data_IF_302132058491
#
_entry.id   IF_302132058491
#
_cell.length_a   1.000
_cell.length_b   1.000
_cell.length_c   1.000
_cell.angle_alpha   90.00
_cell.angle_beta   90.00
_cell.angle_gamma   90.00
#
_symmetry.space_group_name_H-M   'P 1'
#
loop_
_entity.id
_entity.type
_entity.pdbx_description
1 polymer ?
#
# COMPACT_ATOMS: atom_id res chain seq x y z
N UNK A 1 25.28 65.81 47.11
CA UNK A 1 24.13 65.38 46.22
C UNK A 1 24.99 64.94 44.97
N UNK A 2 24.36 63.14 43.94
CA UNK A 2 23.12 61.97 44.76
C UNK A 2 24.55 60.77 44.29
N UNK A 3 24.66 60.46 44.94
CA UNK A 3 24.91 59.07 44.61
C UNK A 3 24.31 57.98 44.90
N UNK A 4 22.95 58.37 45.72
CA UNK A 4 21.98 57.21 45.87
C UNK A 4 21.11 57.19 44.53
N UNK A 5 20.99 57.87 44.72
CA UNK A 5 19.55 57.89 43.45
C UNK A 5 19.39 56.41 41.92
N UNK A 6 21.28 56.53 41.47
CA UNK A 6 21.86 55.69 40.58
C UNK A 6 21.18 54.56 41.07
N UNK A 7 21.69 54.19 42.17
CA UNK A 7 21.33 52.87 42.18
C UNK A 7 20.14 52.25 42.38
N UNK A 8 19.31 53.00 43.06
CA UNK A 8 17.70 52.80 42.23
C UNK A 8 17.64 52.71 41.44
N UNK A 9 17.89 53.31 40.23
CA UNK A 9 17.44 52.85 38.72
C UNK A 9 17.41 51.88 38.39
N UNK A 10 19.09 51.41 38.32
CA UNK A 10 19.78 49.99 37.61
C UNK A 10 19.14 48.65 38.10
N UNK A 11 18.75 48.87 39.64
CA UNK A 11 18.23 47.49 40.43
C UNK A 11 16.85 47.07 39.46
N UNK A 12 15.85 48.32 39.49
CA UNK A 12 14.80 48.25 38.38
C UNK A 12 14.79 47.63 37.20
N UNK A 13 15.65 48.38 36.30
CA UNK A 13 16.14 47.72 35.15
C UNK A 13 16.35 46.43 34.75
N UNK A 14 17.47 45.89 35.95
CA UNK A 14 18.09 44.74 35.53
C UNK A 14 17.26 43.49 36.04
N UNK A 15 15.54 43.83 36.75
CA UNK A 15 15.36 42.99 36.97
C UNK A 15 13.58 42.73 36.07
N UNK A 16 13.85 43.61 35.09
CA UNK A 16 12.83 43.46 33.94
C UNK A 16 13.27 43.08 33.34
N UNK A 17 14.84 43.12 32.31
CA UNK A 17 15.43 42.35 31.66
C UNK A 17 14.92 40.70 32.05
N UNK A 18 15.80 40.18 33.26
CA UNK A 18 15.89 38.86 33.59
C UNK A 18 14.20 37.95 33.23
N UNK A 19 12.88 38.92 32.97
CA UNK A 19 11.95 37.89 32.65
C UNK A 19 11.44 38.15 30.84
N UNK A 20 12.60 38.32 29.96
CA UNK A 20 12.05 38.52 28.62
C UNK A 20 13.20 37.66 28.25
N UNK A 21 13.62 36.31 28.89
CA UNK A 21 14.22 35.22 27.74
C UNK A 21 13.39 34.96 27.57
N UNK A 22 13.73 34.70 25.88
CA UNK A 22 13.16 34.11 24.67
C UNK A 22 12.79 32.83 25.52
N UNK A 23 11.46 32.18 26.08
CA UNK A 23 11.51 30.79 26.10
C UNK A 23 11.40 30.00 25.08
N UNK A 24 12.64 29.27 24.75
CA UNK A 24 13.12 28.48 23.59
C UNK A 24 12.09 27.42 23.76
N UNK A 25 11.18 27.47 22.64
CA UNK A 25 10.48 26.26 22.82
C UNK A 25 11.13 25.27 21.96
N UNK A 26 11.70 24.11 22.42
CA UNK A 26 12.16 23.15 21.70
C UNK A 26 10.76 23.05 21.10
N UNK A 27 11.06 23.09 19.37
CA UNK A 27 9.83 22.21 18.40
C UNK A 27 10.36 20.86 18.62
N UNK A 28 9.79 20.15 18.98
CA UNK A 28 9.55 18.58 19.11
C UNK A 28 10.43 18.25 17.51
N UNK A 29 10.87 17.62 17.18
CA UNK A 29 11.63 17.14 15.60
C UNK A 29 10.55 16.34 15.45
N UNK A 30 9.79 16.98 14.39
CA UNK A 30 8.73 15.89 13.41
C UNK A 30 9.38 15.09 13.10
N UNK A 31 8.89 14.12 12.95
CA UNK A 31 8.72 12.48 12.56
C UNK A 31 8.44 12.72 11.30
N UNK A 32 9.27 11.80 10.19
CA UNK A 32 8.96 12.16 9.07
C UNK A 32 9.06 10.81 8.63
N UNK A 33 8.04 10.47 8.12
CA UNK A 33 7.95 9.05 6.90
C UNK A 33 6.97 9.22 6.01
N UNK A 34 7.90 8.01 4.86
CA UNK A 34 7.37 8.03 3.84
C UNK A 34 7.02 6.58 3.14
N UNK A 35 5.73 6.80 2.62
CA UNK A 35 4.94 5.36 2.28
C UNK A 35 5.38 5.66 0.25
N UNK A 36 5.71 4.18 0.42
CA UNK A 36 5.95 4.09 -1.22
C UNK A 36 4.60 3.01 -1.22
N UNK A 37 3.99 3.15 -2.68
CA UNK A 37 2.78 2.26 -2.73
C UNK A 37 3.33 1.74 -4.21
N UNK A 38 2.37 0.49 -4.16
CA UNK A 38 2.69 -0.38 -5.30
C UNK A 38 1.31 -0.45 -6.34
N UNK A 39 1.08 0.94 -5.71
CA UNK A 39 -0.55 0.99 -6.65
C UNK A 39 -0.67 2.85 -7.18
N UNK A 40 -1.10 2.63 -8.56
CA UNK A 40 -1.21 4.39 -9.35
C UNK A 40 -2.28 5.37 -8.39
N UNK A 41 -2.12 6.45 -8.48
CA UNK A 41 -2.90 7.48 -8.08
C UNK A 41 -4.30 7.34 -8.80
N UNK A 42 -4.53 6.63 -9.54
CA UNK A 42 -5.66 6.33 -10.26
C UNK A 42 -6.54 5.72 -9.67
N UNK A 43 -6.07 5.03 -8.48
CA UNK A 43 -6.78 4.10 -8.06
C UNK A 43 -7.23 4.71 -6.48
N UNK A 44 -8.11 5.53 -6.28
CA UNK A 44 -8.35 6.59 -5.31
C UNK A 44 -9.15 6.12 -4.36
N UNK A 45 -9.64 4.59 -4.54
CA UNK A 45 -9.87 3.78 -3.59
C UNK A 45 -8.83 3.15 -2.39
N UNK A 46 -7.61 2.73 -3.31
CA UNK A 46 -6.79 1.57 -3.10
C UNK A 46 -5.47 2.60 -2.54
N UNK A 47 -4.94 3.52 -3.17
CA UNK A 47 -3.78 4.43 -3.00
C UNK A 47 -4.49 5.38 -1.92
N UNK A 48 -5.50 5.99 -2.34
CA UNK A 48 -6.13 6.99 -1.59
C UNK A 48 -6.48 6.91 0.27
N UNK A 49 -6.83 4.93 0.61
CA UNK A 49 -6.21 4.98 1.88
C UNK A 49 -5.20 4.83 2.61
N UNK A 50 -4.04 4.96 2.00
CA UNK A 50 -2.73 5.52 2.09
C UNK A 50 -2.21 6.91 2.33
N UNK A 51 -3.24 7.94 1.80
CA UNK A 51 -3.48 9.50 2.12
C UNK A 51 -4.07 9.38 3.21
N UNK A 52 -5.33 8.63 3.02
CA UNK A 52 -6.60 9.42 4.19
C UNK A 52 -5.32 8.62 5.75
N UNK A 53 -4.58 7.69 5.72
CA UNK A 53 -4.10 7.13 6.76
C UNK A 53 -2.78 8.36 7.19
N UNK A 54 -2.30 8.45 5.67
CA UNK A 54 -1.13 9.96 6.27
C UNK A 54 -2.02 11.35 7.18
N UNK A 55 -2.65 11.78 6.30
CA UNK A 55 -3.74 12.98 6.68
C UNK A 55 -4.52 12.39 8.68
N UNK A 56 -4.65 11.55 8.39
CA UNK A 56 -4.96 10.94 9.97
C UNK A 56 -3.83 11.14 11.09
N UNK A 57 -3.07 10.37 10.37
CA UNK A 57 -1.99 10.21 11.24
C UNK A 57 -1.55 12.32 11.82
N UNK A 58 -1.50 12.75 10.56
CA UNK A 58 -0.60 14.33 10.95
C UNK A 58 -1.57 14.90 11.77
N UNK A 59 -3.19 14.53 11.98
CA UNK A 59 -3.77 15.49 12.57
C UNK A 59 -3.81 14.83 14.12
N UNK A 60 -3.69 13.46 13.91
CA UNK A 60 -3.65 13.05 15.92
C UNK A 60 -2.25 13.35 16.28
N UNK A 61 -1.70 13.85 15.28
CA UNK A 61 0.17 13.94 15.99
C UNK A 61 -0.10 15.72 16.30
N UNK A 62 -0.95 16.54 15.54
CA UNK A 62 -1.07 17.62 16.24
C UNK A 62 0.17 18.21 15.13
N UNK A 63 0.53 17.53 13.92
CA UNK A 63 1.51 17.93 12.70
C UNK A 63 3.15 17.17 12.93
N UNK A 64 3.30 16.60 14.57
CA UNK A 64 4.36 16.25 15.05
C UNK A 64 4.67 14.68 13.94
N UNK A 65 3.76 14.01 13.68
CA UNK A 65 4.16 12.99 12.49
C UNK A 65 3.66 13.64 11.46
N UNK A 66 4.39 13.53 10.15
CA UNK A 66 4.45 13.78 8.79
C UNK A 66 4.93 12.48 8.04
N UNK A 67 3.91 12.02 7.38
CA UNK A 67 3.93 10.93 6.33
C UNK A 67 3.58 11.18 4.88
N UNK A 68 4.74 11.35 3.88
CA UNK A 68 4.72 11.85 2.38
C UNK A 68 4.31 10.55 1.78
N UNK A 69 3.25 10.09 0.94
CA UNK A 69 2.99 8.92 0.18
C UNK A 69 3.41 9.11 -1.34
N UNK A 70 4.18 8.39 -1.81
CA UNK A 70 4.44 7.94 -3.42
C UNK A 70 3.72 6.78 -4.13
N UNK A 71 3.28 7.10 -5.54
CA UNK A 71 2.66 6.65 -6.17
C UNK A 71 3.90 5.15 -6.50
N UNK A 72 3.09 4.27 -7.13
CA UNK A 72 3.91 2.85 -7.58
C UNK A 72 5.26 3.66 -8.87
N UNK A 73 6.21 3.21 -9.07
CA UNK A 73 7.48 4.16 -10.16
C UNK A 73 7.82 5.42 -9.16
N UNK A 74 7.26 5.99 -8.39
CA UNK A 74 7.91 7.36 -7.89
C UNK A 74 9.31 7.12 -7.13
N UNK A 75 9.29 6.41 -6.11
CA UNK A 75 10.81 5.77 -5.64
C UNK A 75 11.23 4.55 -6.33
N UNK A 76 10.68 3.89 -6.47
CA UNK A 76 11.13 2.83 -6.71
C UNK A 76 10.26 1.99 -7.43
N UNK A 77 10.65 1.07 -8.28
CA UNK A 77 9.97 0.08 -9.23
C UNK A 77 8.44 -0.54 -8.23
N UNK A 78 6.92 -0.42 -8.85
CA UNK A 78 6.27 -1.16 -7.49
C UNK A 78 6.24 -2.00 -6.55
N UNK A 79 6.81 -3.09 -7.29
CA UNK A 79 6.94 -4.48 -6.75
C UNK A 79 8.57 -4.43 -5.82
N UNK A 80 9.00 -3.41 -5.92
CA UNK A 80 10.37 -3.10 -4.65
C UNK A 80 10.48 -2.76 -3.37
N UNK A 81 8.99 -2.19 -2.86
CA UNK A 81 8.43 -1.74 -1.71
C UNK A 81 8.69 -2.34 -1.15
N UNK A 82 9.04 -4.25 -0.51
CA UNK A 82 9.24 -4.63 -0.01
C UNK A 82 10.86 -4.93 0.69
N UNK A 83 11.31 -4.78 -0.52
CA UNK A 83 13.05 -5.13 -0.34
C UNK A 83 13.59 -3.64 0.07
N UNK A 84 12.81 -2.53 -0.36
CA UNK A 84 13.34 -0.96 0.13
C UNK A 84 12.76 -1.04 1.97
N UNK A 85 12.04 -1.63 2.27
CA UNK A 85 11.50 -2.04 3.80
C UNK A 85 12.00 -2.74 4.55
N UNK A 86 12.67 -4.08 3.85
CA UNK A 86 13.49 -4.89 4.58
C UNK A 86 15.38 -4.28 4.47
N UNK A 87 15.46 -3.07 3.60
CA UNK A 87 17.08 -2.57 3.66
C UNK A 87 16.73 -1.21 4.66
N UNK A 88 15.57 -1.28 5.02
CA UNK A 88 15.22 0.36 5.93
C UNK A 88 15.48 1.59 4.83
N UNK A 89 15.54 0.87 3.66
CA UNK A 89 15.18 2.57 2.25
C UNK A 89 14.29 3.27 2.55
N UNK A 90 13.10 3.16 2.63
CA UNK A 90 11.83 3.50 3.36
C UNK A 90 11.62 2.97 4.90
N UNK A 91 10.15 4.18 5.43
CA UNK A 91 9.44 3.45 6.63
C UNK A 91 8.56 3.18 6.65
N UNK A 92 8.00 2.99 5.14
CA UNK A 92 6.38 2.33 4.90
C UNK A 92 6.11 1.59 3.63
N UNK A 93 5.28 1.14 3.37
CA UNK A 93 5.29 0.79 2.11
C UNK A 93 3.50 0.04 2.29
N UNK A 94 3.05 0.29 1.10
CA UNK A 94 1.57 0.19 0.57
C UNK A 94 1.38 -1.05 -0.50
N UNK A 95 1.13 -2.49 -0.21
CA UNK A 95 0.72 -3.11 -1.15
C UNK A 95 0.03 -4.52 -0.97
N UNK A 96 -0.14 -5.56 -2.01
CA UNK A 96 -0.59 -6.75 -1.56
C UNK A 96 0.43 -7.78 -1.11
N UNK A 97 0.56 -8.54 0.04
CA UNK A 97 1.05 -9.00 0.15
C UNK A 97 1.26 -10.55 -0.82
N UNK A 98 0.48 -11.24 -1.84
CA UNK A 98 0.78 -12.04 -3.04
C UNK A 98 1.91 -12.10 -3.53
N UNK A 99 2.43 -10.64 -4.12
CA UNK A 99 2.97 -9.90 -4.61
C UNK A 99 4.29 -10.85 -4.44
N UNK A 100 4.58 -10.94 -3.77
CA UNK A 100 6.03 -11.31 -3.51
C UNK A 100 6.07 -13.03 -3.02
N UNK A 101 5.02 -13.67 -3.71
CA UNK A 101 4.88 -15.27 -3.08
C UNK A 101 6.55 -16.15 -4.09
N UNK A 102 6.61 -15.15 -4.94
CA UNK A 102 7.88 -15.83 -5.65
C UNK A 102 9.69 -15.64 -4.16
N UNK A 103 9.32 -14.82 -3.49
CA UNK A 103 10.35 -14.68 -2.36
C UNK A 103 9.80 -16.14 -1.10
N UNK A 104 9.13 -15.87 -0.73
CA UNK A 104 8.20 -17.29 0.04
C UNK A 104 6.93 -17.37 0.13
N UNK A 105 6.34 -18.65 -0.45
CA UNK A 105 4.80 -18.52 -0.59
C UNK A 105 3.69 -18.32 0.37
N UNK A 106 4.47 -18.30 2.07
CA UNK A 106 3.78 -17.50 3.15
C UNK A 106 2.85 -16.27 2.74
N UNK A 107 3.83 -15.25 2.10
CA UNK A 107 2.74 -13.84 1.84
C UNK A 107 1.64 -14.16 1.16
N UNK A 108 1.13 -15.34 0.50
CA UNK A 108 0.26 -15.45 -0.07
C UNK A 108 -0.88 -15.54 1.28
N UNK A 109 -1.00 -15.67 2.89
CA UNK A 109 -1.40 -15.63 3.86
C UNK A 109 -1.98 -14.74 4.31
N UNK A 110 -1.60 -13.65 4.16
CA UNK A 110 -1.67 -12.29 4.02
C UNK A 110 -2.46 -11.12 3.19
N UNK A 111 -3.29 -12.06 2.17
CA UNK A 111 -3.95 -11.46 0.65
C UNK A 111 -5.25 -12.29 1.47
N UNK A 112 -5.47 -12.77 -0.11
CA UNK A 112 -6.18 -13.69 -0.56
C UNK A 112 -5.85 -15.13 -0.99
N UNK A 113 -6.47 -15.86 -0.30
CA UNK A 113 -6.39 -17.65 -1.15
C UNK A 113 -7.37 -17.71 -0.95
N UNK A 114 -7.54 -18.42 -2.80
CA UNK A 114 -8.47 -19.24 -3.37
C UNK A 114 -9.77 -20.43 -2.49
N UNK A 115 -10.75 -19.86 -2.47
CA UNK A 115 -11.86 -20.81 -1.48
C UNK A 115 -11.34 -20.58 0.04
N UNK A 116 -10.66 -19.55 0.44
CA UNK A 116 -9.99 -19.48 1.89
C UNK A 116 -10.80 -18.47 2.64
N UNK A 117 -10.79 -17.97 3.41
CA UNK A 117 -11.71 -16.80 4.48
C UNK A 117 -12.01 -15.42 3.67
N UNK A 118 -13.39 -15.46 3.49
CA UNK A 118 -13.96 -13.75 3.06
C UNK A 118 -13.27 -12.53 3.56
N UNK A 119 -12.82 -11.48 3.39
CA UNK A 119 -12.66 -10.45 4.14
C UNK A 119 -13.00 -10.31 5.78
N UNK A 120 -14.22 -10.32 5.57
CA UNK A 120 -14.77 -10.13 7.59
C UNK A 120 -13.68 -11.42 8.08
N UNK A 121 -14.01 -12.44 7.46
CA UNK A 121 -13.59 -13.81 8.14
C UNK A 121 -12.14 -13.71 8.27
N UNK A 122 -11.36 -13.13 7.51
CA UNK A 122 -9.39 -12.59 7.45
C UNK A 122 -9.28 -11.23 8.54
N UNK A 123 -10.20 -10.50 8.51
CA UNK A 123 -10.29 -9.80 9.68
C UNK A 123 -10.38 -10.21 11.08
N UNK A 124 -11.18 -11.22 11.05
CA UNK A 124 -11.16 -11.90 12.71
C UNK A 124 -10.79 -12.84 12.73
N UNK A 125 -9.60 -13.60 11.76
CA UNK A 125 -8.56 -14.44 12.23
C UNK A 125 -7.23 -13.42 11.95
N UNK A 126 -7.18 -12.36 11.34
CA UNK A 126 -6.03 -11.78 11.95
C UNK A 126 -6.18 -10.68 13.83
N UNK A 127 -7.64 -10.45 13.73
CA UNK A 127 -7.67 -9.36 14.94
C UNK A 127 -8.07 -10.20 16.15
N UNK A 128 -8.87 -11.33 16.46
CA UNK A 128 -9.40 -11.78 16.88
C UNK A 128 -8.92 -13.63 17.16
N UNK A 129 -8.39 -13.89 16.00
CA UNK A 129 -7.55 -15.36 15.88
C UNK A 129 -6.00 -15.82 16.47
N UNK A 130 -4.91 -16.34 15.70
CA UNK A 130 -3.88 -16.21 15.42
C UNK A 130 -2.87 -15.60 14.72
N UNK A 131 -4.07 -14.71 13.36
CA UNK A 131 -3.81 -14.61 12.28
C UNK A 131 -2.46 -13.63 12.32
N UNK A 132 -2.54 -12.74 13.43
CA UNK A 132 -1.51 -11.61 13.63
C UNK A 132 -0.14 -12.27 14.07
N UNK A 133 -0.32 -13.00 15.36
CA UNK A 133 0.61 -13.98 15.63
C UNK A 133 1.69 -14.49 14.90
N UNK A 134 1.12 -15.23 14.02
CA UNK A 134 1.86 -15.72 12.68
C UNK A 134 2.61 -15.14 11.85
N UNK A 135 1.52 -13.86 11.32
CA UNK A 135 1.79 -13.14 10.56
C UNK A 135 3.09 -12.08 10.79
N UNK A 136 3.03 -11.52 12.18
CA UNK A 136 4.43 -10.87 12.85
C UNK A 136 5.34 -12.03 12.80
N UNK A 137 5.17 -13.09 13.17
CA UNK A 137 6.49 -14.16 13.30
C UNK A 137 7.20 -13.93 12.29
N UNK A 138 6.34 -14.64 11.08
CA UNK A 138 6.50 -14.66 9.37
C UNK A 138 7.64 -12.98 9.10
N UNK A 139 6.61 -11.79 9.41
CA UNK A 139 7.45 -10.73 8.78
C UNK A 139 8.42 -10.10 9.89
N UNK A 140 8.97 -11.10 10.90
CA UNK A 140 9.86 -10.66 11.24
C UNK A 140 11.27 -10.72 10.62
N UNK A 141 11.11 -11.99 10.08
CA UNK A 141 12.58 -12.29 9.17
C UNK A 141 12.44 -11.60 7.88
N UNK A 142 11.92 -10.51 7.67
CA UNK A 142 11.92 -9.62 6.74
C UNK A 142 12.09 -8.43 7.60
N UNK A 143 12.31 -7.73 8.90
CA UNK A 143 12.80 -6.85 9.36
C UNK A 143 11.12 -6.04 9.46
N UNK A 144 10.17 -6.52 8.56
CA UNK A 144 9.02 -5.83 8.45
C UNK A 144 7.58 -5.97 9.50
N UNK A 145 6.87 -5.09 9.81
CA UNK A 145 5.96 -5.19 10.78
C UNK A 145 4.63 -5.35 9.63
N UNK A 146 3.77 -6.11 9.72
CA UNK A 146 2.49 -5.94 8.50
C UNK A 146 0.91 -5.35 9.35
N UNK A 147 0.68 -4.92 8.83
CA UNK A 147 -0.81 -4.33 9.39
C UNK A 147 -1.79 -4.31 8.01
N UNK A 148 -2.76 -5.01 8.28
CA UNK A 148 -4.26 -4.86 7.02
C UNK A 148 -4.24 -2.95 6.82
N UNK A 149 -4.47 -2.90 5.47
CA UNK A 149 -5.06 -1.67 5.36
C UNK A 149 -6.70 -1.46 4.62
N UNK A 150 -6.98 -2.45 4.75
CA UNK A 150 -8.52 -2.28 4.20
C UNK A 150 -8.42 -3.48 3.55
N UNK A 151 -9.59 -4.15 2.35
CA UNK A 151 -9.67 -5.08 1.12
C UNK A 151 -10.24 -4.35 -0.04
N UNK A 152 -10.08 -4.72 -0.95
CA UNK A 152 -11.39 -4.31 -2.56
C UNK A 152 -12.23 -4.99 -2.27
N UNK A 153 -13.08 -6.14 -1.37
CA UNK A 153 -14.03 -6.92 -1.86
C UNK A 153 -14.24 -7.57 -2.60
N UNK A 154 -14.98 -8.49 -3.22
CA UNK A 154 -15.39 -9.51 -3.87
C UNK A 154 -14.52 -9.01 -5.30
N UNK A 155 -13.69 -9.49 -5.68
CA UNK A 155 -12.91 -9.42 -7.47
C UNK A 155 -13.83 -9.59 -8.47
N UNK A 156 -13.69 -9.54 -9.47
CA UNK A 156 -14.48 -9.93 -10.70
C UNK A 156 -13.40 -11.20 -11.51
N UNK A 157 -13.93 -11.75 -12.11
CA UNK A 157 -13.44 -12.91 -12.93
C UNK A 157 -12.54 -12.60 -14.27
N UNK A 158 -12.80 -10.99 -14.11
CA UNK A 158 -11.75 -10.57 -15.30
C UNK A 158 -11.89 -9.91 -16.72
N UNK A 159 -10.92 -9.45 -17.23
CA UNK A 159 -11.15 -8.80 -18.68
C UNK A 159 -10.43 -9.75 -19.78
N UNK A 160 -10.74 -9.84 -20.72
CA UNK A 160 -10.47 -10.61 -21.37
C UNK A 160 -10.23 -10.06 -23.10
N UNK A 161 -8.98 -10.33 -24.54
CA UNK A 161 -9.43 -9.62 -25.22
C UNK A 161 -9.98 -10.48 -26.47
N UNK A 162 -10.57 -11.74 -25.77
CA UNK A 162 -11.77 -12.83 -26.40
C UNK A 162 -12.40 -13.20 -25.98
N UNK A 163 -13.84 -13.49 -26.06
CA UNK A 163 -14.72 -14.05 -25.42
C UNK A 163 -14.55 -15.58 -25.21
N UNK A 164 -14.68 -15.89 -23.70
CA UNK A 164 -14.40 -17.06 -22.60
C UNK A 164 -15.44 -17.96 -22.85
N UNK A 165 -15.85 -19.00 -23.29
CA UNK A 165 -17.12 -19.51 -22.93
C UNK A 165 -17.02 -21.20 -22.20
N UNK A 166 -15.92 -21.43 -22.37
CA UNK A 166 -15.42 -22.81 -21.37
C UNK A 166 -14.16 -22.79 -20.76
N UNK A 167 -13.95 -23.68 -19.94
CA UNK A 167 -12.51 -23.67 -19.24
C UNK A 167 -11.46 -24.16 -20.27
N UNK A 168 -11.70 -24.65 -20.96
CA UNK A 168 -10.78 -24.99 -22.73
C UNK A 168 -9.90 -23.62 -23.41
N UNK A 169 -10.94 -22.54 -23.03
CA UNK A 169 -10.91 -21.17 -23.92
C UNK A 169 -9.64 -20.16 -23.29
N UNK A 170 -8.93 -21.06 -21.82
CA UNK A 170 -8.24 -20.31 -21.01
C UNK A 170 -7.30 -21.07 -21.20
N UNK A 171 -6.69 -22.26 -22.22
CA UNK A 171 -5.61 -22.87 -22.23
C UNK A 171 -4.72 -21.94 -23.20
N UNK A 172 -3.24 -21.77 -22.73
CA UNK A 172 -2.24 -20.90 -23.17
C UNK A 172 -2.47 -19.57 -23.17
N UNK A 173 -3.69 -18.67 -22.49
CA UNK A 173 -3.31 -17.40 -22.30
C UNK A 173 -2.79 -16.60 -21.13
N UNK A 174 -2.48 -15.90 -22.19
CA UNK A 174 -1.51 -14.92 -21.08
C UNK A 174 -2.41 -14.07 -20.36
N UNK A 175 -2.68 -14.47 -18.79
CA UNK A 175 -3.27 -14.33 -17.84
C UNK A 175 -2.41 -12.98 -16.80
N UNK A 176 -2.96 -11.84 -16.36
CA UNK A 176 -2.38 -11.80 -15.50
C UNK A 176 -2.75 -11.15 -14.42
N UNK A 177 -2.83 -11.82 -13.54
CA UNK A 177 -3.03 -11.49 -12.14
C UNK A 177 -2.43 -11.38 -10.73
N UNK A 178 -3.02 -11.14 -9.93
CA UNK A 178 -2.18 -10.72 -8.34
C UNK A 178 -1.02 -11.99 -8.18
N UNK A 179 -0.74 -12.68 -8.54
CA UNK A 179 0.02 -13.79 -8.13
C UNK A 179 -0.67 -14.93 -7.14
N UNK A 180 0.58 -15.44 -6.68
CA UNK A 180 0.47 -16.48 -5.55
C UNK A 180 -0.33 -17.53 -6.03
N UNK A 181 -1.34 -18.20 -5.17
CA UNK A 181 -1.79 -19.22 -5.27
C UNK A 181 -3.01 -19.75 -6.42
N UNK A 182 -3.50 -18.64 -6.19
CA UNK A 182 -4.56 -18.25 -7.41
C UNK A 182 -3.74 -18.59 -8.71
N UNK A 183 -2.61 -17.76 -9.23
CA UNK A 183 -1.79 -18.19 -10.35
C UNK A 183 -1.51 -19.54 -10.82
N UNK A 184 -0.75 -20.61 -9.08
CA UNK A 184 -0.87 -21.79 -9.56
C UNK A 184 -2.07 -22.31 -9.33
N UNK A 185 -3.42 -22.24 -9.21
CA UNK A 185 -4.20 -22.40 -9.47
C UNK A 185 -4.55 -22.79 -11.01
N UNK A 186 -4.58 -21.27 -11.49
CA UNK A 186 -4.83 -20.66 -12.80
C UNK A 186 -3.92 -22.13 -13.99
N UNK A 187 -2.88 -22.09 -13.81
CA UNK A 187 -1.75 -22.89 -14.29
C UNK A 187 -1.91 -24.03 -14.46
N UNK A 188 -2.92 -24.66 -13.66
CA UNK A 188 -3.45 -26.43 -13.71
C UNK A 188 -4.56 -26.35 -14.62
N UNK A 189 -5.27 -24.94 -15.34
CA UNK A 189 -5.81 -25.26 -16.28
C UNK A 189 -5.85 -24.65 -17.35
N UNK A 190 -4.42 -24.89 -17.75
CA UNK A 190 -3.16 -24.30 -18.64
C UNK A 190 -3.48 -22.86 -19.25
N UNK A 191 -3.76 -22.05 -18.15
CA UNK A 191 -3.38 -20.92 -18.26
C UNK A 191 -1.80 -20.32 -18.02
N UNK A 192 -1.27 -19.29 -18.75
CA UNK A 192 -0.03 -18.75 -18.36
C UNK A 192 -0.16 -17.75 -17.65
N UNK A 193 -0.13 -17.61 -16.31
CA UNK A 193 0.03 -16.39 -15.13
C UNK A 193 1.07 -15.68 -15.40
N UNK A 194 0.68 -14.10 -15.54
CA UNK A 194 1.59 -13.07 -15.09
C UNK A 194 1.51 -12.38 -14.01
N UNK A 195 2.49 -11.94 -13.29
CA UNK A 195 2.50 -10.64 -12.42
C UNK A 195 3.23 -10.16 -12.99
N UNK A 196 2.15 -8.55 -13.14
CA UNK A 196 2.52 -7.47 -13.42
C UNK A 196 2.23 -6.03 -12.65
N UNK A 197 2.39 -5.09 -12.24
CA UNK A 197 2.06 -3.95 -11.70
C UNK A 197 1.11 -3.17 -12.47
N UNK A 198 -0.12 -3.25 -11.61
CA UNK A 198 -1.43 -2.47 -12.28
C UNK A 198 -0.93 -1.47 -13.51
N UNK A 199 -0.05 -0.23 -13.70
CA UNK A 199 -0.24 0.39 -14.38
C UNK A 199 0.34 -0.18 -15.66
N UNK A 200 1.50 -1.05 -15.66
CA UNK A 200 1.76 -2.25 -16.69
C UNK A 200 0.92 -2.62 -17.78
N UNK A 201 -0.16 -3.10 -17.30
CA UNK A 201 -1.69 -3.81 -17.99
C UNK A 201 -1.91 -3.72 -19.03
N UNK A 202 -2.20 -2.04 -19.15
CA UNK A 202 -2.81 -0.93 -20.38
C UNK A 202 -2.33 -1.62 -21.57
N UNK A 203 -1.05 -1.55 -21.34
CA UNK A 203 -0.19 -1.67 -22.57
C UNK A 203 0.10 -2.83 -22.90
N UNK A 204 0.36 -3.94 -21.92
CA UNK A 204 0.35 -4.95 -22.46
C UNK A 204 -0.79 -5.91 -22.99
N UNK A 205 -1.60 -5.55 -22.57
CA UNK A 205 -3.02 -5.93 -23.36
C UNK A 205 -3.22 -5.22 -24.24
N UNK A 206 -2.98 -3.74 -24.57
CA UNK A 206 -3.15 -2.86 -26.03
C UNK A 206 -1.79 -3.71 -27.19
N UNK A 207 -0.90 -4.31 -26.58
CA UNK A 207 0.08 -4.68 -27.49
C UNK A 207 -0.09 -6.23 -27.71
N UNK A 208 -1.12 -6.69 -27.18
CA UNK A 208 -1.27 -8.58 -27.03
C UNK A 208 0.23 -9.07 -26.11
N UNK A 209 0.68 -8.63 -25.84
CA UNK A 209 1.57 -9.30 -25.21
C UNK A 209 0.73 -10.01 -23.85
N UNK A 210 -0.48 -9.67 -23.24
CA UNK A 210 -1.56 -10.18 -22.41
C UNK A 210 -2.38 -10.59 -22.87
N UNK A 211 -3.27 -11.58 -23.02
CA UNK A 211 -4.82 -11.83 -23.36
C UNK A 211 -5.62 -11.24 -22.14
N UNK A 212 -5.72 -11.47 -20.94
CA UNK A 212 -6.63 -11.41 -20.14
C UNK A 212 -5.94 -10.67 -18.99
N UNK A 213 -6.64 -10.17 -17.90
CA UNK A 213 -6.08 -9.16 -16.12
C UNK A 213 -7.60 -9.46 -15.85
N UNK A 214 -7.08 -9.75 -14.61
CA UNK A 214 -7.70 -9.31 -13.53
C UNK A 214 -7.31 -8.36 -12.44
N UNK A 215 -8.31 -7.73 -12.21
CA UNK A 215 -7.70 -6.66 -10.72
C UNK A 215 -8.62 -6.88 -9.81
N UNK A 216 -9.41 -5.64 -9.39
CA UNK A 216 -10.35 -5.73 -8.84
C UNK A 216 -12.30 -5.51 -8.71
N UNK A 217 -12.60 -4.56 -9.89
CA UNK A 217 -13.77 -4.80 -10.33
C UNK A 217 -14.17 -3.96 -11.01
N UNK A 218 -15.35 -3.19 -11.66
CA UNK A 218 -15.67 -2.28 -12.58
C UNK A 218 -14.50 -0.97 -12.60
N UNK A 219 -15.23 -0.39 -10.86
CA UNK A 219 -14.37 1.11 -10.71
C UNK A 219 -13.35 1.10 -10.70
N UNK A 220 -12.98 0.46 -10.03
CA UNK A 220 -11.14 0.65 -10.13
C UNK A 220 -10.34 -0.11 -11.49
N UNK A 221 -11.22 -1.24 -12.80
CA UNK A 221 -10.59 -1.61 -13.92
C UNK A 221 -10.71 -0.27 -14.55
N UNK A 222 -12.23 0.54 -14.53
CA UNK A 222 -12.21 1.14 -15.40
C UNK A 222 -11.34 2.10 -15.73
N UNK A 223 -11.13 2.60 -14.42
CA UNK A 223 -9.82 3.64 -14.63
C UNK A 223 -8.46 3.61 -14.62
N UNK A 224 -8.17 2.09 -14.79
CA UNK A 224 -7.05 1.21 -15.42
C UNK A 224 -7.11 1.27 -16.70
N UNK A 225 -8.70 1.79 -17.67
CA UNK A 225 -8.84 1.42 -18.78
C UNK A 225 -9.10 0.28 -19.71
N UNK A 226 -8.99 -0.82 -18.73
CA UNK A 226 -9.03 -2.33 -19.13
C UNK A 226 -9.87 -2.51 -20.02
N UNK A 227 -11.21 -1.66 -20.23
CA UNK A 227 -12.45 -2.02 -21.38
C UNK A 227 -12.34 -1.46 -22.10
N UNK A 228 -11.44 -0.68 -22.06
CA UNK A 228 -10.93 -0.44 -24.15
C UNK A 228 -10.23 -1.24 -24.73
N UNK A 229 -9.75 -1.86 -24.00
CA UNK A 229 -8.44 -2.88 -24.95
C UNK A 229 -8.61 -4.91 -24.76
N UNK A 230 -9.78 -4.46 -23.83
CA UNK A 230 -10.41 -6.06 -23.62
C UNK A 230 -11.30 -5.91 -22.90
N UNK A 231 -12.32 -6.34 -23.87
CA UNK A 231 -14.01 -5.56 -24.05
C UNK A 231 -14.45 -6.67 -22.78
N UNK A 232 -14.31 -8.36 -23.05
CA UNK A 232 -14.74 -9.06 -22.43
C UNK A 232 -14.63 -9.25 -21.04
N UNK A 233 -15.66 -8.84 -20.16
CA UNK A 233 -15.99 -9.24 -18.67
C UNK A 233 -16.23 -10.11 -18.28
N UNK A 234 -15.93 -10.70 -17.45
CA UNK A 234 -16.36 -11.72 -16.84
C UNK A 234 -17.04 -11.53 -15.01
N UNK A 235 -18.23 -11.88 -14.70
CA UNK A 235 -18.74 -11.45 -13.41
C UNK A 235 -19.86 -13.05 -13.31
N UNK A 236 -19.61 -13.76 -12.00
CA UNK A 236 -19.01 -13.25 -10.92
C UNK A 236 -17.37 -13.67 -11.13
N UNK A 237 -16.56 -13.23 -10.22
CA UNK A 237 -14.92 -13.77 -9.77
C UNK A 237 -15.28 -15.09 -9.19
#
# INVERSE_FOLDING_TARGET
>A
MERRSFVRGAGLAGVLAAGAAPAIVHAQAAVRWRIASSFPKSLDTIFGSAEMFAKTVRALSGGKFEVSVHAAGELMPAFGVVDALQSSTIEMAQTAPYYYTGKNSIFAFGCAVPFGLTARQMDAWMDHGNGRKLMDAFYANYNIKSRSAGNTGTQMGGWYRKEIKTVADLKGLKFRMGGGLFGEAMQKLGVVPQNMPAGDVYQALEKGTLDATEFVGPYDDEKLGFNKVAPFYHYPG
#
